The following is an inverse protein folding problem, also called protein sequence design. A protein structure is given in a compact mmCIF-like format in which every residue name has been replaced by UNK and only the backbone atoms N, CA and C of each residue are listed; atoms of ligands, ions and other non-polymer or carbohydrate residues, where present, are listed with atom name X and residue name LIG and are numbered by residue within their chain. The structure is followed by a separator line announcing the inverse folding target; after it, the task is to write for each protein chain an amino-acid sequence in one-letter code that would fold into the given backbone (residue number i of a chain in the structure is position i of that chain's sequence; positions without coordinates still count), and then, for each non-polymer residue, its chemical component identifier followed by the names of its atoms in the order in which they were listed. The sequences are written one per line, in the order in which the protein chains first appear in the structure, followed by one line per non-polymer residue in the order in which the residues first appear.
data_IF_537205336259
#
_entry.id   IF_537205336259
#
_cell.length_a   1.000
_cell.length_b   1.000
_cell.length_c   1.000
_cell.angle_alpha   90.00
_cell.angle_beta   90.00
_cell.angle_gamma   90.00
#
_symmetry.space_group_name_H-M   'P 1'
#
loop_
_entity.id
_entity.type
_entity.pdbx_description
1 polymer ?
#
# COMPACT_ATOMS: atom_id res chain seq x y z
N UNK A 1 17.22 -8.36 -1.92
CA UNK A 1 16.78 -9.70 -2.81
C UNK A 1 15.47 -9.27 -2.74
N UNK A 2 14.54 -8.69 -3.80
CA UNK A 2 13.13 -8.72 -3.80
C UNK A 2 12.46 -10.11 -2.76
N UNK A 3 11.16 -9.95 -2.28
CA UNK A 3 10.69 -11.24 -1.91
C UNK A 3 9.62 -11.77 -2.88
N UNK A 4 9.41 -13.00 -3.20
CA UNK A 4 8.94 -13.53 -3.95
C UNK A 4 7.51 -12.87 -3.73
N UNK A 5 6.97 -12.62 -2.24
CA UNK A 5 5.52 -12.03 -2.23
C UNK A 5 5.55 -10.44 -3.09
N UNK A 6 6.30 -9.49 -2.95
CA UNK A 6 6.51 -8.60 -3.88
C UNK A 6 6.28 -8.93 -5.55
N UNK A 7 7.05 -9.81 -5.71
CA UNK A 7 6.86 -10.05 -6.99
C UNK A 7 5.86 -10.69 -7.75
N UNK A 8 5.02 -11.18 -6.94
CA UNK A 8 3.43 -11.97 -6.93
C UNK A 8 2.33 -10.38 -7.22
N UNK A 9 2.43 -9.33 -6.39
CA UNK A 9 2.30 -8.20 -6.30
C UNK A 9 2.47 -6.87 -7.72
N UNK A 10 3.65 -7.17 -8.28
CA UNK A 10 4.16 -6.77 -9.03
C UNK A 10 3.51 -7.34 -10.55
N UNK A 11 3.62 -8.35 -10.51
CA UNK A 11 2.88 -9.19 -11.27
C UNK A 11 1.58 -8.72 -11.85
N UNK A 12 0.54 -8.88 -10.74
CA UNK A 12 -0.65 -8.55 -10.69
C UNK A 12 -0.97 -6.73 -11.16
N UNK A 13 0.40 -5.82 -11.06
CA UNK A 13 -0.15 -4.42 -11.31
C UNK A 13 0.08 -4.77 -12.72
N UNK A 14 1.16 -5.05 -13.28
CA UNK A 14 1.62 -5.22 -14.49
C UNK A 14 0.20 -5.70 -15.42
N UNK A 15 -0.30 -6.74 -15.11
CA UNK A 15 -1.44 -7.60 -15.83
C UNK A 15 -3.05 -6.30 -15.79
N UNK A 16 -3.09 -5.81 -14.76
CA UNK A 16 -3.87 -4.34 -14.09
C UNK A 16 -3.68 -3.27 -15.05
N UNK A 17 -2.18 -3.06 -15.35
CA UNK A 17 -1.39 -1.57 -15.62
C UNK A 17 -2.04 -0.33 -14.70
N UNK A 18 -1.25 -0.90 -13.66
CA UNK A 18 -1.25 0.11 -12.41
C UNK A 18 0.24 0.28 -12.13
N UNK A 19 0.71 1.27 -11.66
CA UNK A 19 1.63 1.72 -11.18
C UNK A 19 2.05 1.58 -9.63
N UNK A 20 1.01 1.21 -8.94
CA UNK A 20 0.87 1.09 -7.23
C UNK A 20 -0.25 0.46 -7.24
N UNK A 21 -0.17 -0.30 -5.74
CA UNK A 21 -1.47 -0.16 -5.11
C UNK A 21 -1.33 -0.26 -3.42
N UNK A 22 -2.11 0.18 -3.05
CA UNK A 22 -2.80 0.23 -1.72
C UNK A 22 -3.10 -1.06 -0.85
N UNK A 23 -2.97 -1.52 -0.19
CA UNK A 23 -2.85 -2.30 1.20
C UNK A 23 -3.20 -1.42 2.20
N UNK A 24 -4.89 -1.80 2.59
CA UNK A 24 -5.41 -1.67 3.56
C UNK A 24 -5.56 -2.71 4.85
N UNK A 25 -5.67 -3.89 4.46
CA UNK A 25 -5.82 -5.21 5.70
C UNK A 25 -5.01 -5.57 6.08
N UNK A 26 -5.07 -5.93 7.51
CA UNK A 26 -3.65 -6.19 8.18
C UNK A 26 -3.19 -7.53 7.63
N UNK A 27 -3.35 -8.57 8.08
CA UNK A 27 -3.17 -9.80 7.34
C UNK A 27 -2.62 -9.53 6.07
N UNK A 28 -2.72 -8.57 5.08
CA UNK A 28 -2.02 -8.77 3.87
C UNK A 28 -0.79 -7.71 4.28
N UNK A 29 -0.75 -6.63 4.75
CA UNK A 29 0.41 -5.72 5.18
C UNK A 29 1.58 -6.77 6.09
N UNK A 30 1.15 -7.26 7.22
CA UNK A 30 1.75 -8.16 7.98
C UNK A 30 2.37 -9.76 6.95
N UNK A 31 1.69 -10.04 6.27
CA UNK A 31 2.12 -11.05 4.97
C UNK A 31 3.37 -10.35 4.03
N UNK A 32 2.91 -9.27 3.67
CA UNK A 32 3.75 -8.45 2.48
C UNK A 32 4.72 -7.60 3.12
N UNK A 33 5.21 -7.21 4.64
CA UNK A 33 5.83 -6.41 5.01
C UNK A 33 6.18 -7.20 6.52
N UNK A 34 5.49 -7.56 6.87
CA UNK A 34 5.50 -8.02 8.67
C UNK A 34 5.49 -7.34 9.46
N UNK A 35 5.00 -6.30 9.30
CA UNK A 35 4.19 -5.06 10.56
C UNK A 35 3.18 -5.56 10.98
N UNK A 36 2.73 -5.73 12.37
CA UNK A 36 1.76 -6.47 13.05
C UNK A 36 0.81 -5.48 13.50
N UNK A 37 1.17 -4.51 13.56
CA UNK A 37 0.40 -2.85 14.24
C UNK A 37 -1.11 -3.11 13.40
N UNK A 38 -2.04 -2.41 13.87
CA UNK A 38 -3.19 -2.39 14.06
C UNK A 38 -3.80 -0.92 13.14
N UNK A 39 -3.12 -0.07 12.79
CA UNK A 39 -3.49 0.89 11.82
C UNK A 39 -1.93 1.28 10.83
N UNK A 40 -2.56 1.28 9.49
CA UNK A 40 -1.13 1.58 8.91
C UNK A 40 -1.83 0.98 7.17
N UNK A 41 -1.16 2.16 6.24
CA UNK A 41 -1.02 1.52 5.27
C UNK A 41 0.31 1.18 4.22
N UNK A 42 0.16 0.49 3.45
CA UNK A 42 1.35 -0.01 2.72
C UNK A 42 1.09 -0.07 1.26
N UNK A 43 1.89 0.84 0.53
CA UNK A 43 2.10 1.20 -0.99
C UNK A 43 3.49 -0.17 -1.48
N UNK A 44 2.97 -0.59 -2.80
CA UNK A 44 3.87 -1.09 -3.04
C UNK A 44 3.85 -0.57 -4.80
N UNK A 45 4.95 -0.46 -5.33
CA UNK A 45 5.10 0.36 -6.99
C UNK A 45 5.56 -1.05 -7.83
N UNK A 46 4.96 -0.73 -8.87
CA UNK A 46 5.21 -1.93 -9.98
C UNK A 46 6.63 -2.19 -10.16
N UNK A 47 7.50 -1.14 -9.82
CA UNK A 47 8.66 -1.11 -10.19
C UNK A 47 9.31 -1.64 -8.85
N UNK A 48 10.05 -0.84 -8.19
CA UNK A 48 10.92 -1.30 -6.82
C UNK A 48 10.29 -1.67 -5.78
N UNK A 49 9.89 -0.24 -5.18
CA UNK A 49 9.79 0.60 -4.13
C UNK A 49 8.65 0.09 -3.41
N UNK A 50 8.30 -0.09 -2.03
CA UNK A 50 7.39 -0.04 -0.97
C UNK A 50 7.69 0.77 -0.12
N UNK A 51 6.49 1.09 0.45
CA UNK A 51 6.65 2.04 1.62
C UNK A 51 5.08 1.88 2.32
N UNK A 52 5.29 1.65 4.20
CA UNK A 52 5.18 1.19 5.07
C UNK A 52 4.76 2.72 5.29
N UNK A 53 3.37 3.37 5.86
CA UNK A 53 2.87 4.34 6.16
C UNK A 53 2.05 4.01 7.96
N UNK A 54 2.89 4.73 8.83
CA UNK A 54 1.91 4.57 9.93
C UNK A 54 2.14 5.70 10.61
N UNK A 55 1.37 6.11 12.11
CA UNK A 55 1.20 7.17 12.51
C UNK A 55 2.64 7.00 13.55
N UNK A 56 2.89 7.91 14.43
CA UNK A 56 3.57 8.24 15.52
C UNK A 56 3.75 7.04 16.40
N UNK A 57 2.05 6.31 16.96
CA UNK A 57 2.09 5.42 18.04
C UNK A 57 2.97 3.87 17.28
N UNK A 58 3.17 3.89 16.27
CA UNK A 58 3.51 2.38 15.74
C UNK A 58 4.98 2.64 14.82
N UNK A 59 5.49 4.08 14.96
CA UNK A 59 6.60 4.44 14.66
C UNK A 59 7.81 3.37 14.55
N UNK A 60 8.09 3.26 16.00
CA UNK A 60 9.60 1.96 16.58
C UNK A 60 8.91 0.55 16.37
N UNK A 61 7.45 0.29 16.70
CA UNK A 61 7.22 -1.03 16.28
C UNK A 61 7.57 -1.40 14.29
N UNK A 62 7.32 -0.29 13.75
CA UNK A 62 7.23 -0.42 12.44
C UNK A 62 8.79 -0.41 12.06
N UNK A 63 9.65 0.10 12.26
CA UNK A 63 11.09 0.29 11.87
C UNK A 63 11.56 -1.59 12.77
N UNK A 64 10.93 -2.02 13.79
CA UNK A 64 11.58 -3.05 14.46
C UNK A 64 10.86 -4.00 13.40
N UNK A 65 9.72 -4.29 12.93
CA UNK A 65 8.66 -5.25 12.08
C UNK A 65 9.14 -5.62 11.05
N UNK A 66 9.16 -4.47 10.17
CA UNK A 66 9.16 -4.38 8.47
C UNK A 66 10.41 -4.68 8.12
N UNK A 67 10.17 -5.74 6.68
CA UNK A 67 11.08 -6.40 6.17
C UNK A 67 10.75 -5.72 4.99
N UNK A 68 11.51 -5.48 3.82
CA UNK A 68 11.37 -5.26 2.18
C UNK A 68 10.04 -4.29 2.04
N UNK A 69 10.35 -3.13 3.13
CA UNK A 69 8.87 -1.82 2.66
C UNK A 69 10.16 -0.38 3.11
N UNK A 70 10.27 0.29 3.12
CA UNK A 70 10.37 1.62 3.80
C UNK A 70 9.56 2.16 4.70
N UNK A 71 9.80 2.12 6.30
CA UNK A 71 8.77 2.64 7.26
C UNK A 71 9.06 4.49 6.88
N UNK A 72 7.81 5.18 6.85
CA UNK A 72 7.45 6.55 7.07
C UNK A 72 6.52 7.07 8.00
N UNK A 73 6.82 7.56 8.88
CA UNK A 73 6.16 8.36 10.11
C UNK A 73 4.88 9.47 9.56
N UNK A 74 4.00 9.65 9.70
CA UNK A 74 2.93 10.12 9.13
C UNK A 74 1.94 11.26 9.98
N UNK A 75 1.60 12.14 9.61
CA UNK A 75 0.37 12.41 10.51
C UNK A 75 -0.95 12.77 9.10
N UNK A 76 -1.95 12.30 9.07
CA UNK A 76 -2.64 11.81 8.38
C UNK A 76 -2.42 10.78 7.65
N UNK A 77 -2.95 9.25 7.63
CA UNK A 77 -2.57 8.24 6.78
C UNK A 77 -2.92 8.53 5.04
N UNK A 78 -4.09 9.08 5.04
CA UNK A 78 -4.54 9.25 3.73
C UNK A 78 -4.06 10.52 2.64
N UNK A 79 -3.95 11.30 3.62
CA UNK A 79 -2.80 12.71 3.16
C UNK A 79 -1.47 12.81 2.48
N UNK A 80 -0.74 11.45 4.00
CA UNK A 80 0.63 10.91 3.36
C UNK A 80 0.50 9.94 2.06
N UNK A 81 -0.25 9.08 1.83
CA UNK A 81 -0.64 8.43 0.44
C UNK A 81 -0.57 9.05 -0.51
N UNK A 82 -1.57 9.97 -0.72
CA UNK A 82 -1.54 10.76 -2.24
C UNK A 82 -0.54 11.43 -1.95
N UNK A 83 0.37 12.47 -1.46
CA UNK A 83 1.70 12.93 -1.58
C UNK A 83 3.15 11.66 -1.99
N UNK A 84 2.89 10.37 -1.05
CA UNK A 84 3.94 9.65 -1.84
C UNK A 84 3.11 9.37 -3.04
N UNK A 85 2.26 9.02 -3.52
CA UNK A 85 1.90 8.68 -4.89
C UNK A 85 2.14 9.74 -5.65
N UNK A 86 2.10 11.04 -5.42
CA UNK A 86 2.30 11.67 -6.31
C UNK A 86 3.66 11.81 -6.53
N UNK A 87 4.73 12.45 -5.55
CA UNK A 87 6.16 12.07 -5.60
C UNK A 87 7.30 11.23 -6.13
N UNK A 88 6.10 9.87 -6.44
CA UNK A 88 6.28 8.55 -6.85
C UNK A 88 5.60 8.79 -8.50
N UNK A 89 5.40 9.39 -8.92
CA UNK A 89 5.23 10.06 -10.66
C UNK A 89 3.41 8.91 -10.78
N UNK A 90 2.85 8.38 -9.39
CA UNK A 90 1.86 7.31 -10.08
C UNK A 90 0.50 7.99 -10.49
N UNK A 91 0.18 7.29 -11.45
CA UNK A 91 -1.26 7.89 -12.26
C UNK A 91 -2.38 6.88 -11.71
N UNK A 92 -2.15 5.86 -12.06
CA UNK A 92 -3.17 4.72 -11.69
C UNK A 92 -2.93 3.75 -10.21
N UNK A 93 -3.64 3.55 -9.43
CA UNK A 93 -3.52 3.18 -8.08
C UNK A 93 -4.53 2.08 -7.83
N UNK A 94 -4.07 0.98 -7.69
CA UNK A 94 -4.88 -0.23 -7.57
C UNK A 94 -5.49 0.15 -5.65
N UNK A 95 -6.75 -0.57 -5.12
CA UNK A 95 -7.06 -0.79 -3.62
C UNK A 95 -7.53 -1.74 -3.49
N UNK A 96 -7.36 -2.15 -1.96
CA UNK A 96 -8.46 -3.26 -1.64
C UNK A 96 -9.79 -3.17 -1.52
N UNK A 97 -10.56 -3.32 -2.53
CA UNK A 97 -12.48 -3.02 -2.36
C UNK A 97 -12.88 -3.44 -1.64
N UNK A 98 -12.35 -5.04 -1.04
CA UNK A 98 -13.19 -5.64 -0.14
C UNK A 98 -12.64 -4.92 1.44
N UNK A 99 -11.66 -4.29 1.80
CA UNK A 99 -11.60 -3.94 2.98
C UNK A 99 -11.34 -2.26 3.07
N UNK A 100 -11.54 -1.82 1.93
CA UNK A 100 -11.12 -0.02 1.85
C UNK A 100 -12.98 0.07 2.35
N UNK A 101 -12.47 0.90 3.48
CA UNK A 101 -13.42 2.05 3.93
C UNK A 101 -14.12 3.41 2.76
N UNK A 102 -15.09 3.23 2.73
CA UNK A 102 -15.43 4.48 1.76
C UNK A 102 -15.13 5.91 2.01
N UNK A 103 -15.12 6.50 3.16
CA UNK A 103 -15.10 7.41 3.85
C UNK A 103 -13.58 7.66 3.56
N UNK A 104 -12.71 6.68 3.56
CA UNK A 104 -11.13 6.67 3.06
C UNK A 104 -10.81 6.69 2.18
N UNK A 105 -11.34 6.38 1.11
CA UNK A 105 -11.28 6.27 -0.06
C UNK A 105 -11.79 7.49 -0.56
N UNK A 106 -12.48 8.09 -0.06
CA UNK A 106 -13.46 9.54 -0.37
C UNK A 106 -11.93 10.41 -0.20
N UNK A 107 -11.26 10.65 0.99
CA UNK A 107 -9.85 11.50 1.06
C UNK A 107 -8.83 11.18 0.11
N UNK A 108 -8.92 9.91 -0.41
CA UNK A 108 -7.76 9.79 -1.25
C UNK A 108 -7.96 10.09 -2.69
N UNK A 109 -9.02 9.71 -2.83
CA UNK A 109 -9.63 10.15 -4.64
C UNK A 109 -9.85 11.90 -4.59
N UNK A 110 -8.26 12.55 -4.93
CA UNK A 110 -7.94 13.89 -4.79
C UNK A 110 -7.03 14.00 -5.76
N UNK A 111 -7.28 14.86 -6.48
CA UNK A 111 -6.71 15.14 -8.00
C UNK A 111 -6.43 14.35 -8.93
N UNK A 112 -5.39 14.08 -9.77
CA UNK A 112 -5.20 13.24 -10.93
C UNK A 112 -4.88 11.85 -10.94
N UNK A 113 -5.03 11.05 -9.93
CA UNK A 113 -4.59 9.63 -9.68
C UNK A 113 -5.88 8.78 -9.68
N UNK A 114 -6.09 8.07 -10.52
CA UNK A 114 -7.12 7.26 -11.17
C UNK A 114 -6.79 6.24 -10.05
N UNK A 115 -8.15 5.85 -9.42
CA UNK A 115 -8.31 4.44 -8.41
C UNK A 115 -8.88 3.79 -8.98
N UNK A 116 -7.64 2.23 -8.99
CA UNK A 116 -8.93 0.98 -9.20
C UNK A 116 -8.91 0.21 -8.27
N UNK A 117 -10.56 -0.06 -8.29
CA UNK A 117 -11.09 -1.29 -7.09
C UNK A 117 -10.35 -2.76 -7.54
N UNK A 118 -9.67 -3.32 -6.33
CA UNK A 118 -8.85 -4.55 -6.69
C UNK A 118 -9.94 -5.35 -5.96
N UNK A 119 -11.17 -7.09 -6.59
CA UNK A 119 -11.37 -7.47 -5.87
C UNK A 119 -11.10 -8.80 -5.82
N UNK A 120 -10.43 -9.53 -6.92
CA UNK A 120 -10.04 -11.16 -6.52
C UNK A 120 -8.82 -10.99 -7.24
N UNK A 121 -8.46 -10.16 -7.83
CA UNK A 121 -6.76 -10.11 -8.25
C UNK A 121 -5.87 -10.40 -7.46
N UNK A 122 -6.05 -10.04 -5.96
CA UNK A 122 -5.21 -9.97 -4.80
C UNK A 122 -5.63 -11.38 -4.00
N UNK A 123 -6.57 -11.76 -4.84
CA UNK A 123 -6.65 -13.28 -3.98
C UNK A 123 -5.45 -14.12 -4.51
N UNK A 124 -4.40 -14.26 -4.82
CA UNK A 124 -3.54 -15.23 -5.14
C UNK A 124 -2.44 -14.95 -3.78
N UNK A 125 -2.52 -13.66 -3.02
CA UNK A 125 -1.77 -13.71 -1.62
C UNK A 125 -1.85 -14.87 -0.50
N UNK A 126 -3.48 -14.96 -1.00
CA UNK A 126 -3.83 -16.50 0.29
C UNK A 126 -2.99 -17.62 -0.19
#
# INVERSE_FOLDING_TARGET
MMSKRHEKIRHILRQCGLDAVLLVHPPNIRYLCGFSGTDGMLVISAEKDAWLLVDSRYTLQAQEEVQNAVVEECRGLEESVVRLLKREGVRRAGFEAEYMVVSRLAKLETGDIEWVALKNELRALR
#
